data_IF_523517479621
#
_entry.id   IF_523517479621
#
_cell.length_a   1.000
_cell.length_b   1.000
_cell.length_c   1.000
_cell.angle_alpha   90.00
_cell.angle_beta   90.00
_cell.angle_gamma   90.00
#
_symmetry.space_group_name_H-M   'P 1'
#
loop_
_entity.id
_entity.type
_entity.pdbx_description
1 polymer ?
#
# COMPACT_ATOMS: atom_id res chain seq x y z
N UNK A 1 -5.92 -0.17 21.81
CA UNK A 1 -6.11 1.07 20.65
C UNK A 1 -6.64 -0.14 18.81
N UNK A 2 -7.14 0.96 18.13
CA UNK A 2 -7.50 0.39 16.55
C UNK A 2 -6.39 1.02 15.76
N UNK A 3 -6.38 0.12 14.94
CA UNK A 3 -5.86 0.41 13.79
C UNK A 3 -6.90 1.10 12.82
N UNK A 4 -6.20 2.01 12.05
CA UNK A 4 -7.15 2.71 11.00
C UNK A 4 -6.99 2.81 9.77
N UNK A 5 -6.05 2.26 9.74
CA UNK A 5 -5.54 2.49 7.67
C UNK A 5 -3.73 2.06 7.85
N UNK A 6 -3.57 1.00 6.98
CA UNK A 6 -2.44 0.57 6.93
C UNK A 6 -1.60 1.03 5.48
N UNK A 7 -0.52 1.58 5.20
CA UNK A 7 -0.28 1.62 3.98
C UNK A 7 1.51 1.07 3.85
N UNK A 8 1.64 0.02 2.52
CA UNK A 8 2.85 -0.74 2.67
C UNK A 8 3.13 -0.46 1.30
N UNK A 9 4.43 -0.27 1.39
CA UNK A 9 5.55 0.80 0.53
C UNK A 9 6.53 -0.35 0.18
N UNK A 10 6.39 -0.43 -1.13
CA UNK A 10 7.36 -1.74 -1.68
C UNK A 10 7.81 -2.66 -1.33
N UNK A 11 6.38 -3.44 -0.24
CA UNK A 11 6.29 -4.16 0.70
C UNK A 11 6.29 -5.92 0.04
N UNK A 12 6.21 -6.53 0.61
CA UNK A 12 6.00 -8.31 0.30
C UNK A 12 4.86 -9.07 1.41
N UNK A 13 3.84 -8.17 0.87
CA UNK A 13 2.68 -8.74 1.70
C UNK A 13 2.16 -10.24 1.85
N UNK A 14 2.89 -10.75 0.71
CA UNK A 14 2.10 -11.96 0.24
C UNK A 14 3.17 -13.59 1.28
N UNK A 15 4.02 -12.26 1.68
CA UNK A 15 4.67 -13.11 2.71
C UNK A 15 3.89 -13.69 4.11
N UNK A 16 2.94 -13.11 4.34
CA UNK A 16 1.88 -12.88 5.53
C UNK A 16 0.93 -14.27 5.32
N UNK A 17 0.83 -14.62 3.88
CA UNK A 17 0.30 -16.10 3.58
C UNK A 17 -1.35 -15.63 4.40
N UNK A 18 -1.75 -16.45 4.99
CA UNK A 18 -2.65 -16.67 6.42
C UNK A 18 -3.31 -15.76 6.64
N UNK A 19 -2.37 -14.81 7.24
CA UNK A 19 -2.98 -13.77 7.94
C UNK A 19 -3.18 -12.84 7.07
N UNK A 20 -3.13 -12.71 5.71
CA UNK A 20 -4.10 -11.76 4.87
C UNK A 20 -5.46 -11.94 4.84
N UNK A 21 -6.16 -13.01 4.95
CA UNK A 21 -7.03 -12.84 5.18
C UNK A 21 -7.39 -12.53 6.68
N UNK A 22 -7.47 -11.96 7.91
CA UNK A 22 -7.44 -11.30 8.80
C UNK A 22 -7.28 -9.92 8.90
N UNK A 23 -6.78 -9.45 7.74
CA UNK A 23 -6.69 -7.74 7.65
C UNK A 23 -7.68 -7.15 7.62
N UNK A 24 -8.64 -6.40 8.65
CA UNK A 24 -9.84 -5.94 8.43
C UNK A 24 -9.50 -4.82 8.35
N UNK A 25 -8.69 -3.91 8.22
CA UNK A 25 -7.97 -2.34 7.92
C UNK A 25 -7.79 -2.42 6.78
N UNK A 26 -8.64 -0.69 6.39
CA UNK A 26 -8.44 -0.20 4.77
C UNK A 26 -6.88 -0.46 4.75
N UNK A 27 -6.04 -1.06 3.64
CA UNK A 27 -5.36 -1.19 3.11
C UNK A 27 -4.38 -1.00 1.95
N UNK A 28 -4.01 0.09 1.86
CA UNK A 28 -2.47 0.81 0.59
C UNK A 28 -1.80 0.14 0.09
N UNK A 29 -1.64 -0.67 -0.72
CA UNK A 29 -0.05 -1.08 -1.12
C UNK A 29 0.58 -0.49 -2.53
N UNK A 30 1.60 0.14 -2.39
CA UNK A 30 2.47 1.22 -3.26
C UNK A 30 3.47 0.65 -4.02
N UNK A 31 3.51 -0.10 -4.78
CA UNK A 31 4.62 -0.84 -5.34
C UNK A 31 5.11 0.52 -6.87
N UNK A 32 6.67 0.25 -7.07
CA UNK A 32 7.21 0.74 -8.40
C UNK A 32 7.17 -0.06 -9.29
N UNK A 33 6.39 0.65 -10.21
CA UNK A 33 6.13 0.51 -11.73
C UNK A 33 7.40 -0.27 -12.23
N UNK A 34 8.44 -0.33 -12.06
CA UNK A 34 9.45 -0.99 -12.82
C UNK A 34 9.70 -2.97 -11.73
N UNK A 35 8.96 -2.93 -11.04
CA UNK A 35 9.01 -4.28 -9.81
C UNK A 35 7.71 -4.87 -10.13
N UNK A 36 8.34 -5.27 -11.54
CA UNK A 36 6.85 -6.51 -12.00
C UNK A 36 7.00 -7.76 -10.79
N UNK A 37 7.96 -7.95 -10.76
CA UNK A 37 7.90 -9.14 -9.73
C UNK A 37 7.02 -8.61 -8.34
N UNK A 38 7.23 -7.29 -7.19
CA UNK A 38 6.83 -6.89 -5.99
C UNK A 38 5.20 -6.53 -7.53
N UNK A 39 4.86 -6.24 -8.12
CA UNK A 39 3.52 -5.55 -8.85
C UNK A 39 2.73 -7.31 -8.28
N UNK A 40 2.86 -8.54 -8.95
CA UNK A 40 2.37 -9.45 -9.29
C UNK A 40 2.40 -9.97 -8.00
N UNK A 41 3.27 -10.42 -6.88
CA UNK A 41 3.14 -10.43 -5.81
C UNK A 41 1.98 -9.70 -5.01
N UNK A 42 2.09 -8.31 -4.66
CA UNK A 42 1.33 -7.80 -4.80
C UNK A 42 -0.09 -7.81 -4.89
N UNK A 43 -0.32 -8.25 -6.35
CA UNK A 43 -1.92 -8.18 -6.48
C UNK A 43 -1.87 -9.92 -5.88
N UNK A 44 -1.48 -10.34 -5.88
CA UNK A 44 -1.67 -12.24 -5.60
C UNK A 44 -2.07 -12.00 -3.67
N UNK A 45 -1.20 -10.85 -3.00
CA UNK A 45 -1.70 -10.51 -1.41
C UNK A 45 -3.00 -9.85 -1.89
N UNK A 46 -3.36 -8.84 -2.18
CA UNK A 46 -4.22 -8.56 -2.55
C UNK A 46 -5.78 -9.51 -2.53
N UNK A 47 -4.89 -10.39 -3.52
CA UNK A 47 -6.04 -11.72 -3.73
C UNK A 47 -6.99 -12.43 -2.78
N UNK A 48 -5.97 -12.37 -1.30
CA UNK A 48 -6.10 -13.14 -0.09
C UNK A 48 -6.67 -12.24 0.90
N UNK A 49 -7.31 -10.72 0.29
CA UNK A 49 -7.15 -10.05 1.27
C UNK A 49 -8.79 -9.87 1.31
N UNK A 50 -9.50 -9.40 2.33
CA UNK A 50 -11.26 -9.10 2.25
C UNK A 50 -11.45 -7.91 2.89
N UNK A 51 -10.60 -7.02 3.54
CA UNK A 51 -10.76 -5.58 3.51
C UNK A 51 -10.96 -4.58 2.71
N UNK A 52 -11.15 -3.63 2.47
CA UNK A 52 -10.89 -2.87 1.33
C UNK A 52 -9.43 -2.37 1.46
N UNK A 53 -9.05 -2.70 0.52
CA UNK A 53 -7.54 -2.38 -0.12
C UNK A 53 -7.60 -1.80 -1.75
N UNK A 54 -6.29 -1.18 -2.11
CA UNK A 54 -5.81 -0.60 -3.02
C UNK A 54 -4.59 -0.88 -3.27
N UNK A 55 -3.89 -1.03 -4.57
CA UNK A 55 -3.01 -1.20 -5.77
C UNK A 55 -2.12 0.04 -6.06
N UNK A 56 -1.48 0.88 -5.66
CA UNK A 56 -1.10 1.52 -6.61
C UNK A 56 0.24 1.73 -6.92
N UNK A 57 0.62 1.75 -8.32
CA UNK A 57 1.68 1.90 -9.05
C UNK A 57 2.60 3.08 -9.35
N UNK A 58 3.64 3.51 -8.87
CA UNK A 58 4.67 4.36 -9.65
C UNK A 58 4.85 4.62 -10.57
N UNK A 59 4.80 5.03 -11.69
CA UNK A 59 5.22 4.89 -13.23
C UNK A 59 7.15 5.15 -12.90
N UNK A 60 7.72 4.24 -13.25
CA UNK A 60 9.46 4.66 -13.80
C UNK A 60 10.24 4.77 -12.61
N UNK A 61 9.26 3.93 -11.26
CA UNK A 61 9.83 3.83 -9.92
C UNK A 61 10.48 1.74 -9.78
N UNK A 62 11.91 2.40 -9.33
CA UNK A 62 12.53 1.08 -8.80
C UNK A 62 12.04 0.72 -7.59
N UNK A 63 12.38 -0.43 -6.64
CA UNK A 63 11.69 -1.25 -5.59
C UNK A 63 12.09 0.09 -4.45
N UNK A 64 12.73 0.64 -4.43
CA UNK A 64 13.47 2.15 -3.66
C UNK A 64 12.70 3.30 -3.88
N UNK A 65 12.25 3.54 -4.73
CA UNK A 65 11.49 4.53 -5.39
C UNK A 65 12.61 6.02 -5.27
N UNK A 66 14.08 5.37 -5.68
CA UNK A 66 15.01 6.31 -5.62
C UNK A 66 14.78 7.75 -6.99
N UNK A 67 14.30 7.38 -7.68
CA UNK A 67 14.07 8.10 -9.16
C UNK A 67 13.30 9.69 -8.40
N UNK A 68 13.81 10.36 -9.21
CA UNK A 68 13.17 12.08 -9.04
C UNK A 68 11.96 12.05 -8.93
N UNK A 69 11.12 12.45 -7.72
CA UNK A 69 9.81 12.20 -7.74
C UNK A 69 8.91 11.63 -7.25
N UNK A 70 9.59 10.05 -7.24
CA UNK A 70 8.78 9.39 -6.82
C UNK A 70 8.46 8.91 -5.62
N UNK A 71 9.53 8.80 -4.70
CA UNK A 71 8.83 9.37 -2.79
C UNK A 71 7.84 10.39 -2.80
N UNK A 72 8.02 11.77 -3.20
CA UNK A 72 7.03 13.00 -3.58
C UNK A 72 5.40 12.30 -3.73
N UNK A 73 5.65 11.37 -4.96
CA UNK A 73 4.38 10.59 -5.40
C UNK A 73 3.84 9.53 -4.54
N UNK A 74 4.28 8.52 -3.76
CA UNK A 74 4.52 7.90 -2.86
C UNK A 74 4.10 8.19 -1.10
N UNK A 75 4.35 9.83 -1.06
CA UNK A 75 3.91 10.30 0.01
C UNK A 75 2.34 10.83 -0.41
N UNK A 76 2.22 11.93 -1.42
CA UNK A 76 1.10 12.12 -1.78
C UNK A 76 0.05 11.17 -2.11
N UNK A 77 0.31 9.99 -2.49
CA UNK A 77 -1.16 8.77 -2.28
C UNK A 77 -1.20 8.50 -1.25
N UNK A 78 -0.03 8.69 0.21
CA UNK A 78 -0.21 7.68 1.48
C UNK A 78 -0.86 8.75 1.77
N UNK A 79 -0.86 10.11 1.77
CA UNK A 79 -1.28 11.12 2.56
C UNK A 79 -2.82 11.25 2.10
N UNK A 80 -3.52 10.68 1.15
CA UNK A 80 -4.45 10.88 0.88
C UNK A 80 -5.31 9.58 1.23
N UNK A 81 -4.72 8.89 1.09
CA UNK A 81 -5.21 7.40 2.35
C UNK A 81 -5.61 7.59 3.47
N UNK A 82 -4.72 8.32 3.97
CA UNK A 82 -4.79 8.62 5.57
C UNK A 82 -6.10 9.18 6.09
N UNK A 83 -6.08 10.56 4.83
CA UNK A 83 -7.17 11.16 4.79
C UNK A 83 -8.28 11.20 4.78
N UNK A 84 -8.58 9.97 4.17
CA UNK A 84 -9.98 9.21 3.72
C UNK A 84 -10.54 8.49 5.03
N UNK A 85 -9.47 7.44 5.71
CA UNK A 85 -9.96 6.72 6.63
C UNK A 85 -9.24 7.70 8.47
N UNK A 86 -8.48 8.43 8.81
CA UNK A 86 -8.04 8.73 9.64
C UNK A 86 -9.06 10.03 9.98
N UNK A 87 -9.59 10.34 11.01
CA UNK A 87 -10.67 11.36 11.29
C UNK A 87 -10.35 12.36 11.08
N UNK A 88 -10.34 13.44 11.18
CA UNK A 88 -9.81 14.96 11.04
C UNK A 88 -10.27 15.58 12.59
N UNK A 89 -9.43 15.03 13.00
CA UNK A 89 -10.12 15.39 15.13
C UNK A 89 -9.92 17.11 14.91
N UNK A 90 -10.89 17.83 14.43
CA UNK A 90 -10.72 19.21 14.89
C UNK A 90 -10.66 19.50 16.06
N UNK A 91 -9.52 19.68 16.88
CA UNK A 91 -9.44 20.10 18.10
C UNK A 91 -9.45 21.75 18.17
#
# INVERSE_FOLDING_TARGET
MTVKAVVSRGGRPDLAGEYLAQVETPTLLIVGGLDDVVIDLNKQAISQMHCENKLEIIPGATHLFEEPGALDEVAKRTKNWFLNYLPITQR
#
